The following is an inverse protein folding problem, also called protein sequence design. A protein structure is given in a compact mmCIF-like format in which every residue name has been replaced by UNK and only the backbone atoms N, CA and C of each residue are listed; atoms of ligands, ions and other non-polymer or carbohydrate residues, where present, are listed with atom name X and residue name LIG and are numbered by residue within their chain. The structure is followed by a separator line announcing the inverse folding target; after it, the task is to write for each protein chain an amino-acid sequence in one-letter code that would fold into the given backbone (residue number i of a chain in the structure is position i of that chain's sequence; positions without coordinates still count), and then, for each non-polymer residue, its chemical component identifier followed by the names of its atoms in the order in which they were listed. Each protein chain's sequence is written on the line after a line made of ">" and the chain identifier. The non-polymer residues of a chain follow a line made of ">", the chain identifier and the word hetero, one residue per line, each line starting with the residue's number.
data_IF_558625247083
#
_entry.id   IF_558625247083
#
_cell.length_a   1.000
_cell.length_b   1.000
_cell.length_c   1.000
_cell.angle_alpha   90.00
_cell.angle_beta   90.00
_cell.angle_gamma   90.00
#
_symmetry.space_group_name_H-M   'P 1'
#
loop_
_entity.id
_entity.type
_entity.pdbx_description
1 polymer ?
#
# COMPACT_ATOMS: atom_id res chain seq x y z
N UNK A 1 -12.93 -29.11 9.14
CA UNK A 1 -13.16 -29.11 7.04
C UNK A 1 -14.32 -27.98 7.09
N UNK A 2 -15.45 -27.95 8.03
CA UNK A 2 -16.55 -26.86 7.55
C UNK A 2 -16.76 -25.46 7.57
N UNK A 3 -15.01 -25.10 8.50
CA UNK A 3 -15.00 -23.27 8.24
C UNK A 3 -14.88 -23.33 6.67
N UNK A 4 -13.86 -23.63 6.12
CA UNK A 4 -13.33 -23.31 4.92
C UNK A 4 -14.63 -23.28 3.42
N UNK A 5 -15.55 -23.96 3.59
CA UNK A 5 -16.71 -23.91 2.85
C UNK A 5 -17.38 -22.87 2.94
N UNK A 6 -17.45 -22.00 4.10
CA UNK A 6 -18.26 -20.87 4.68
C UNK A 6 -17.36 -19.73 4.62
N UNK A 7 -15.88 -19.54 4.02
CA UNK A 7 -15.03 -18.76 3.92
C UNK A 7 -14.97 -18.38 2.36
N UNK A 8 -15.08 -19.50 1.50
CA UNK A 8 -15.69 -19.48 -0.14
C UNK A 8 -16.87 -19.01 -0.29
N UNK A 9 -17.99 -19.41 0.43
CA UNK A 9 -19.13 -18.31 0.13
C UNK A 9 -19.47 -17.21 1.10
N UNK A 10 -18.19 -16.11 1.81
CA UNK A 10 -18.48 -15.39 2.11
C UNK A 10 -18.52 -14.21 1.20
N UNK A 11 -19.17 -13.57 1.05
CA UNK A 11 -19.02 -12.59 -0.01
C UNK A 11 -18.43 -11.38 0.24
N UNK A 12 -18.13 -11.19 1.10
CA UNK A 12 -16.59 -10.38 1.96
C UNK A 12 -15.21 -10.97 1.40
N UNK A 13 -15.07 -12.01 1.55
CA UNK A 13 -14.17 -12.83 0.89
C UNK A 13 -14.57 -12.94 -0.38
N UNK A 14 -15.06 -13.21 -0.61
CA UNK A 14 -15.01 -13.17 -2.86
C UNK A 14 -14.44 -11.60 -3.13
N UNK A 15 -15.26 -10.71 -2.30
CA UNK A 15 -14.88 -9.28 -2.64
C UNK A 15 -13.78 -8.99 -2.60
N UNK A 16 -13.30 -9.80 -1.56
CA UNK A 16 -11.29 -9.30 -1.27
C UNK A 16 -10.71 -10.04 -2.28
N UNK A 17 -10.66 -11.06 -2.18
CA UNK A 17 -9.68 -11.77 -3.22
C UNK A 17 -10.13 -11.47 -5.02
N UNK A 18 -11.57 -10.66 -5.27
CA UNK A 18 -11.77 -10.30 -6.71
C UNK A 18 -10.60 -8.86 -6.99
N UNK A 19 -10.88 -8.09 -5.70
CA UNK A 19 -10.14 -6.92 -5.55
C UNK A 19 -8.64 -6.86 -5.47
N UNK A 20 -8.50 -7.87 -4.55
CA UNK A 20 -6.53 -8.54 -4.74
C UNK A 20 -6.43 -8.78 -6.24
N UNK A 21 -6.97 -9.72 -6.92
CA UNK A 21 -7.27 -10.73 -8.20
C UNK A 21 -6.64 -9.09 -8.98
N UNK A 22 -7.28 -7.90 -9.39
CA UNK A 22 -7.29 -6.91 -9.88
C UNK A 22 -6.76 -5.77 -9.45
N UNK A 23 -5.90 -5.66 -8.45
CA UNK A 23 -4.71 -5.15 -7.71
C UNK A 23 -3.76 -5.71 -8.23
N UNK A 24 -2.82 -7.04 -8.40
CA UNK A 24 -2.31 -7.89 -8.73
C UNK A 24 -1.92 -7.36 -10.43
N UNK A 25 -2.96 -7.66 -11.12
CA UNK A 25 -2.86 -7.24 -12.29
C UNK A 25 -2.40 -5.75 -12.80
N UNK A 26 -3.23 -5.01 -12.21
CA UNK A 26 -2.63 -3.59 -12.20
C UNK A 26 -1.47 -2.97 -11.96
N UNK A 27 -1.06 -4.27 -10.89
CA UNK A 27 0.19 -3.68 -10.47
C UNK A 27 1.48 -3.93 -11.27
N UNK A 28 1.57 -5.60 -11.84
CA UNK A 28 1.84 -5.89 -12.53
C UNK A 28 1.95 -5.25 -14.11
N UNK A 29 1.06 -4.50 -14.46
CA UNK A 29 0.85 -3.75 -15.90
C UNK A 29 1.72 -2.49 -15.30
N UNK A 30 1.35 -1.59 -14.15
CA UNK A 30 1.99 -0.80 -13.83
C UNK A 30 3.44 -1.01 -13.89
N UNK A 31 4.62 -1.84 -12.97
CA UNK A 31 5.55 -2.36 -13.68
C UNK A 31 6.25 -2.74 -14.82
N UNK A 32 4.88 -2.86 -15.62
CA UNK A 32 5.61 -3.07 -17.32
C UNK A 32 5.80 -1.87 -18.36
N UNK A 33 5.22 -0.90 -17.20
CA UNK A 33 4.79 0.26 -18.18
C UNK A 33 5.67 1.84 -18.04
N UNK A 34 6.38 1.35 -16.20
CA UNK A 34 6.80 2.05 -15.77
C UNK A 34 8.30 1.68 -14.86
N UNK A 35 9.17 2.21 -15.17
CA UNK A 35 10.41 2.05 -14.52
C UNK A 35 10.76 0.99 -13.27
N UNK A 36 11.18 0.46 -12.53
CA UNK A 36 10.85 -0.02 -11.68
C UNK A 36 11.30 0.91 -10.44
N UNK A 37 12.42 1.63 -10.34
CA UNK A 37 12.43 3.17 -9.76
C UNK A 37 11.75 3.76 -9.26
N UNK A 38 10.55 4.02 -9.98
CA UNK A 38 9.58 4.88 -9.93
C UNK A 38 8.60 4.30 -9.42
N UNK A 39 7.93 2.88 -9.84
CA UNK A 39 7.17 2.24 -8.93
C UNK A 39 7.55 2.33 -7.57
N UNK A 40 8.53 1.84 -7.24
CA UNK A 40 9.04 1.83 -5.91
C UNK A 40 9.15 3.07 -4.83
N UNK A 41 9.64 4.19 -5.31
CA UNK A 41 9.29 5.52 -4.83
C UNK A 41 7.52 6.10 -4.69
N UNK A 42 6.73 5.62 -5.71
CA UNK A 42 5.56 5.66 -5.37
C UNK A 42 5.13 4.57 -4.33
N UNK A 43 5.10 3.51 -4.13
CA UNK A 43 5.15 2.63 -3.21
C UNK A 43 5.13 3.15 -1.99
N UNK A 44 6.72 3.60 -1.60
CA UNK A 44 7.40 4.76 -0.79
C UNK A 44 6.50 5.43 -0.33
N UNK A 45 5.76 6.16 -1.06
CA UNK A 45 4.72 7.56 -0.83
C UNK A 45 3.74 7.25 0.34
N UNK A 46 2.80 5.72 -0.60
CA UNK A 46 1.79 5.39 0.14
C UNK A 46 2.18 5.37 1.84
N UNK A 47 3.53 5.30 2.27
CA UNK A 47 3.54 4.74 3.51
C UNK A 47 3.11 6.10 4.43
N UNK A 48 3.71 7.31 3.69
CA UNK A 48 3.15 8.45 4.33
C UNK A 48 1.61 9.25 3.93
N UNK A 49 0.84 8.98 2.76
CA UNK A 49 -0.07 9.13 2.34
C UNK A 49 -1.00 8.56 3.18
N UNK A 50 -1.03 7.26 3.27
CA UNK A 50 -2.12 6.57 4.02
C UNK A 50 -1.99 6.64 5.39
N UNK A 51 -1.51 6.78 5.99
CA UNK A 51 -1.48 7.57 7.67
C UNK A 51 -2.61 8.90 7.48
N UNK A 52 -2.02 9.54 6.54
CA UNK A 52 -2.07 11.20 6.59
C UNK A 52 -3.71 10.89 6.56
N UNK A 53 -4.19 10.37 4.89
CA UNK A 53 -5.49 9.80 4.76
C UNK A 53 -6.40 9.48 5.98
N UNK A 54 -5.21 8.50 7.03
CA UNK A 54 -6.55 7.67 7.72
C UNK A 54 -6.57 8.78 9.26
N UNK A 55 -5.58 9.64 9.25
CA UNK A 55 -5.91 11.26 10.23
C UNK A 55 -7.01 11.99 9.53
N UNK A 56 -6.98 12.03 8.39
CA UNK A 56 -7.96 13.31 7.97
C UNK A 56 -9.44 12.47 7.55
N UNK A 57 -9.51 11.21 6.75
CA UNK A 57 -10.84 10.55 6.84
C UNK A 57 -11.14 9.66 8.06
N UNK A 58 -10.65 8.78 9.11
CA UNK A 58 -11.05 8.39 10.12
C UNK A 58 -10.96 8.88 11.56
N UNK A 59 -9.87 10.00 11.05
CA UNK A 59 -10.06 10.62 12.44
C UNK A 59 -8.96 9.97 13.41
N UNK A 60 -8.08 9.61 13.42
CA UNK A 60 -7.21 8.61 14.03
C UNK A 60 -6.30 9.50 14.04
N UNK A 61 -5.58 9.28 15.24
CA UNK A 61 -4.60 10.43 16.20
C UNK A 61 -3.10 9.76 15.61
N UNK A 62 -2.43 10.38 14.90
CA UNK A 62 -1.03 10.01 14.33
C UNK A 62 -0.21 10.40 15.41
N UNK A 63 -0.01 8.94 16.12
CA UNK A 63 1.30 8.93 16.81
C UNK A 63 2.54 9.70 16.15
N UNK A 64 3.42 9.98 17.51
CA UNK A 64 4.71 10.53 16.88
C UNK A 64 6.07 9.34 16.38
N UNK A 65 5.30 8.07 16.42
CA UNK A 65 6.19 6.54 15.81
C UNK A 65 5.78 7.05 14.22
N UNK A 66 4.62 6.95 13.83
CA UNK A 66 4.24 7.53 12.77
C UNK A 66 5.02 8.89 11.81
N UNK A 67 4.93 9.35 12.28
CA UNK A 67 5.75 10.50 11.60
C UNK A 67 7.27 10.05 11.68
N UNK A 68 8.14 9.68 12.70
CA UNK A 68 9.09 9.27 12.57
C UNK A 68 9.45 7.99 11.80
N UNK A 69 8.66 7.60 11.48
CA UNK A 69 8.71 6.66 10.48
C UNK A 69 8.74 7.13 9.35
N UNK A 70 7.30 8.05 8.90
CA UNK A 70 7.41 8.60 7.57
C UNK A 70 8.39 9.01 7.23
N UNK A 71 9.40 9.89 8.33
CA UNK A 71 10.29 10.60 8.09
C UNK A 71 11.70 9.78 7.33
N UNK A 72 12.10 8.52 8.03
CA UNK A 72 12.73 7.46 7.62
C UNK A 72 12.32 7.08 6.12
N UNK A 73 10.64 6.96 5.85
CA UNK A 73 10.87 6.50 4.37
C UNK A 73 11.35 7.37 3.40
N UNK A 74 10.60 8.62 3.70
CA UNK A 74 11.21 10.31 2.74
C UNK A 74 12.88 9.76 2.86
N UNK A 75 13.30 9.75 4.05
CA UNK A 75 14.72 9.76 3.63
C UNK A 75 15.18 8.96 2.82
N UNK A 76 14.88 7.78 3.29
CA UNK A 76 15.42 6.61 2.29
C UNK A 76 15.01 6.80 1.07
N UNK A 77 13.56 7.37 0.34
CA UNK A 77 13.55 7.90 -0.70
C UNK A 77 14.32 9.19 -1.32
N UNK A 78 14.88 9.68 -0.43
CA UNK A 78 15.46 10.99 -1.00
C UNK A 78 17.27 10.23 -1.63
N UNK A 79 17.81 8.82 -0.68
CA UNK A 79 18.55 8.42 -0.90
C UNK A 79 18.60 8.04 -2.26
N UNK A 80 17.46 6.58 -2.40
CA UNK A 80 17.21 6.49 -3.56
C UNK A 80 16.99 6.96 -4.77
N UNK A 81 16.39 7.99 -4.98
CA UNK A 81 16.23 9.16 -5.77
C UNK A 81 17.47 9.63 -6.18
N UNK A 82 18.62 10.35 -5.24
CA UNK A 82 19.60 10.69 -5.25
C UNK A 82 20.83 10.20 -5.94
N UNK A 83 20.86 8.98 -5.53
CA UNK A 83 22.11 7.76 -5.96
C UNK A 83 21.79 7.22 -7.42
N UNK A 84 21.13 7.72 -8.30
CA UNK A 84 20.86 7.44 -9.90
C UNK A 84 21.72 8.53 -10.68
#
# INVERSE_FOLDING_TARGET
>A
MAGFLRLITDPVFILAITIYALATFAWVFVLRSVPLSFAYSFMALTFVIVPILSALLLGEVLTIRNFIGAALIIGGLMVVTTGG
#
